data_IF_134569407428
#
_entry.id   IF_134569407428
#
_cell.length_a   1.000
_cell.length_b   1.000
_cell.length_c   1.000
_cell.angle_alpha   90.00
_cell.angle_beta   90.00
_cell.angle_gamma   90.00
#
_symmetry.space_group_name_H-M   'P 1'
#
loop_
_entity.id
_entity.type
_entity.pdbx_description
1 polymer ?
#
# COMPACT_ATOMS: atom_id res chain seq x y z
N UNK A 1 -6.64 -26.23 -8.26
CA UNK A 1 -6.33 -25.10 -9.30
C UNK A 1 -7.13 -25.60 -10.72
N UNK A 2 -7.32 -26.67 -11.25
CA UNK A 2 -8.32 -27.09 -12.71
C UNK A 2 -9.53 -26.45 -12.30
N UNK A 3 -10.69 -26.62 -11.22
CA UNK A 3 -11.69 -26.48 -11.05
C UNK A 3 -11.88 -24.98 -10.78
N UNK A 4 -10.99 -23.95 -9.94
CA UNK A 4 -11.75 -22.63 -9.96
C UNK A 4 -11.37 -22.28 -11.31
N UNK A 5 -10.34 -22.56 -12.58
CA UNK A 5 -10.28 -22.34 -13.93
C UNK A 5 -11.66 -22.34 -14.81
N UNK A 6 -12.20 -23.66 -14.20
CA UNK A 6 -13.57 -24.16 -14.88
C UNK A 6 -14.16 -23.07 -14.71
N UNK A 7 -14.76 -23.08 -13.27
CA UNK A 7 -15.82 -22.13 -12.76
C UNK A 7 -15.62 -20.74 -13.56
N UNK A 8 -14.35 -20.18 -13.63
CA UNK A 8 -14.18 -19.13 -14.12
C UNK A 8 -14.95 -18.86 -16.19
N UNK A 9 -14.34 -20.05 -16.56
CA UNK A 9 -14.32 -20.54 -17.85
C UNK A 9 -15.98 -20.43 -17.84
N UNK A 10 -16.91 -21.40 -17.59
CA UNK A 10 -17.92 -21.68 -17.06
C UNK A 10 -19.32 -20.37 -16.96
N UNK A 11 -18.63 -19.60 -16.34
CA UNK A 11 -19.51 -18.23 -15.59
C UNK A 11 -19.06 -17.15 -15.39
N UNK A 12 -18.28 -16.45 -16.83
CA UNK A 12 -17.91 -15.19 -17.32
C UNK A 12 -18.55 -14.42 -15.98
N UNK A 13 -19.60 -13.79 -15.81
CA UNK A 13 -19.99 -12.88 -15.14
C UNK A 13 -19.77 -13.06 -13.47
N UNK A 14 -20.19 -14.45 -13.08
CA UNK A 14 -19.78 -14.94 -11.88
C UNK A 14 -17.79 -14.33 -11.45
N UNK A 15 -17.25 -14.82 -12.32
CA UNK A 15 -15.97 -14.79 -12.64
C UNK A 15 -15.55 -13.28 -12.05
N UNK A 16 -16.19 -12.36 -12.84
CA UNK A 16 -16.08 -10.87 -12.90
C UNK A 16 -16.07 -10.25 -11.68
N UNK A 17 -17.80 -10.55 -11.15
CA UNK A 17 -18.08 -10.31 -9.75
C UNK A 17 -17.02 -10.74 -8.82
N UNK A 18 -16.15 -12.09 -8.61
CA UNK A 18 -15.62 -12.26 -7.23
C UNK A 18 -14.34 -11.34 -7.50
N UNK A 19 -13.66 -11.19 -9.07
CA UNK A 19 -12.37 -10.17 -9.43
C UNK A 19 -12.90 -9.15 -8.77
N UNK A 20 -13.80 -8.59 -9.21
CA UNK A 20 -14.31 -6.65 -8.93
C UNK A 20 -14.68 -6.69 -7.42
N UNK A 21 -14.60 -7.81 -6.46
CA UNK A 21 -14.84 -7.93 -5.10
C UNK A 21 -13.32 -7.91 -4.48
N UNK A 22 -13.19 -9.07 -4.98
CA UNK A 22 -11.70 -9.15 -4.09
C UNK A 22 -10.69 -7.68 -4.38
N UNK A 23 -10.60 -6.85 -5.44
CA UNK A 23 -9.82 -5.84 -5.70
C UNK A 23 -10.35 -5.20 -4.89
N UNK A 24 -11.91 -4.85 -4.85
CA UNK A 24 -12.54 -3.63 -4.54
C UNK A 24 -11.88 -3.62 -2.95
N UNK A 25 -12.01 -5.05 -2.25
CA UNK A 25 -12.31 -5.34 -0.96
C UNK A 25 -10.35 -4.84 -0.42
N UNK A 26 -9.30 -5.43 -1.10
CA UNK A 26 -8.13 -5.29 -1.36
C UNK A 26 -7.89 -3.89 -1.31
N UNK A 27 -8.37 -3.13 -2.30
CA UNK A 27 -7.90 -1.54 -2.43
C UNK A 27 -8.33 -0.57 -1.24
N UNK A 28 -9.28 -1.65 -0.76
CA UNK A 28 -9.77 -0.24 0.61
C UNK A 28 -9.14 -0.69 1.72
N UNK A 29 -8.48 -1.71 2.14
CA UNK A 29 -7.64 -1.83 2.95
C UNK A 29 -6.19 -1.54 2.87
N UNK A 30 -5.73 -1.72 1.46
CA UNK A 30 -4.43 -0.73 1.50
C UNK A 30 -4.79 1.01 1.44
N UNK A 31 -5.86 1.52 1.45
CA UNK A 31 -6.28 3.23 1.58
C UNK A 31 -6.38 3.28 3.01
N UNK A 32 -6.74 2.47 3.75
CA UNK A 32 -7.02 2.27 5.21
C UNK A 32 -5.62 2.31 5.76
N UNK A 33 -4.68 1.66 5.56
CA UNK A 33 -3.11 1.01 5.73
C UNK A 33 -2.64 2.73 5.89
N UNK A 34 -2.83 2.78 4.25
CA UNK A 34 -1.83 4.58 3.86
C UNK A 34 -2.32 5.53 4.79
N UNK A 35 -4.05 5.91 4.54
CA UNK A 35 -3.94 6.83 5.93
C UNK A 35 -3.86 6.56 7.24
N UNK A 36 -3.07 5.42 8.02
CA UNK A 36 -3.22 5.04 9.19
C UNK A 36 -1.53 5.39 9.14
N UNK A 37 -1.21 5.12 8.04
CA UNK A 37 0.73 5.35 7.59
C UNK A 37 0.80 6.89 7.99
N UNK A 38 0.49 7.51 7.09
CA UNK A 38 0.29 8.54 6.69
C UNK A 38 0.03 9.93 7.86
N UNK A 39 -0.81 8.91 8.65
CA UNK A 39 -1.17 9.74 10.02
C UNK A 39 0.63 9.72 11.41
N UNK A 40 0.62 8.35 11.36
CA UNK A 40 1.46 7.90 11.91
C UNK A 40 2.88 9.52 11.68
N UNK A 41 3.36 9.24 10.00
CA UNK A 41 4.58 9.75 9.97
C UNK A 41 4.33 11.49 9.96
N UNK A 42 2.89 12.26 9.70
CA UNK A 42 2.84 13.24 10.28
C UNK A 42 2.74 13.21 11.69
N UNK A 43 2.48 12.67 12.68
CA UNK A 43 2.73 12.47 13.90
C UNK A 43 4.38 12.43 13.92
N UNK A 44 5.37 12.09 13.42
CA UNK A 44 6.92 12.19 13.76
C UNK A 44 7.04 13.76 12.91
N UNK A 45 6.66 14.10 11.91
CA UNK A 45 7.11 15.39 11.72
C UNK A 45 6.68 16.09 12.66
N UNK A 46 5.18 16.30 12.86
CA UNK A 46 5.24 17.10 13.90
C UNK A 46 6.07 17.14 15.02
N UNK A 47 6.39 15.51 15.85
CA UNK A 47 7.02 15.79 17.60
C UNK A 47 8.68 16.53 16.98
N UNK A 48 8.86 16.59 15.51
CA UNK A 48 10.47 16.65 15.55
C UNK A 48 10.16 18.22 14.68
N UNK A 49 9.20 18.59 14.44
CA UNK A 49 9.49 19.92 13.65
C UNK A 49 10.00 19.17 12.28
N UNK A 50 10.28 18.73 11.31
CA UNK A 50 11.03 18.68 10.71
C UNK A 50 10.60 17.25 9.54
N UNK A 51 10.59 17.21 8.42
CA UNK A 51 10.59 16.24 7.44
C UNK A 51 11.69 15.13 8.16
N UNK A 52 11.65 13.64 7.46
CA UNK A 52 12.19 12.70 7.52
C UNK A 52 14.08 12.85 6.57
N UNK A 53 13.68 14.02 6.27
CA UNK A 53 15.33 14.16 5.38
C UNK A 53 16.01 15.15 6.05
N UNK A 54 15.07 15.94 6.72
CA UNK A 54 15.84 17.10 7.33
C UNK A 54 15.88 16.88 8.80
N UNK A 55 15.61 15.68 9.11
CA UNK A 55 15.56 14.64 10.42
C UNK A 55 16.57 13.85 10.06
N UNK A 56 17.37 13.44 8.99
CA UNK A 56 18.54 12.73 8.39
C UNK A 56 19.52 13.46 8.41
N UNK A 57 19.67 14.56 7.60
CA UNK A 57 20.60 15.71 7.43
C UNK A 57 21.15 16.41 8.99
N UNK A 58 20.43 16.15 9.97
CA UNK A 58 20.67 16.66 11.31
C UNK A 58 20.87 15.72 12.25
N UNK A 59 21.28 14.87 11.88
CA UNK A 59 20.61 13.32 12.98
C UNK A 59 22.06 13.27 13.75
N UNK A 60 21.93 12.77 15.09
CA UNK A 60 23.13 13.00 15.70
C UNK A 60 23.93 11.40 16.03
N UNK A 61 24.91 11.36 16.44
CA UNK A 61 24.93 9.69 16.84
C UNK A 61 24.88 9.20 17.91
N UNK A 62 23.52 9.44 18.90
CA UNK A 62 22.76 9.06 19.94
C UNK A 62 22.48 7.73 19.56
N UNK A 63 22.22 7.00 20.73
CA UNK A 63 21.34 5.82 20.36
C UNK A 63 20.01 5.97 20.63
N UNK A 64 19.47 6.93 20.51
CA UNK A 64 17.91 7.18 20.59
C UNK A 64 17.27 8.06 19.34
N UNK A 65 18.32 8.75 18.73
CA UNK A 65 17.69 9.34 17.19
C UNK A 65 18.26 8.49 16.81
N UNK A 66 19.02 7.06 16.32
CA UNK A 66 19.21 6.34 15.50
C UNK A 66 17.65 5.62 15.14
N UNK A 67 17.28 5.46 16.65
CA UNK A 67 16.27 4.21 17.29
C UNK A 67 15.09 5.25 16.17
N UNK A 68 14.89 6.59 16.76
CA UNK A 68 13.72 7.47 15.83
C UNK A 68 13.96 7.71 14.50
N UNK A 69 15.00 7.43 13.75
CA UNK A 69 15.07 7.65 12.22
C UNK A 69 14.62 6.28 11.83
N UNK A 70 15.35 5.09 12.54
CA UNK A 70 14.93 3.86 11.83
C UNK A 70 13.11 3.67 11.89
N UNK A 71 12.55 3.85 13.20
CA UNK A 71 11.11 4.01 12.99
C UNK A 71 11.13 4.76 12.16
N UNK A 72 10.78 5.73 11.79
CA UNK A 72 10.39 6.65 10.87
C UNK A 72 10.76 6.13 9.54
N UNK A 73 12.11 5.79 9.49
CA UNK A 73 12.27 5.47 8.05
C UNK A 73 11.44 4.09 7.46
N UNK A 74 10.88 3.36 8.67
CA UNK A 74 10.90 2.11 7.74
C UNK A 74 8.73 2.08 7.74
N UNK A 75 8.65 3.39 8.62
CA UNK A 75 7.18 3.72 7.64
C UNK A 75 7.06 4.11 6.52
N UNK A 76 7.90 5.35 6.29
CA UNK A 76 7.84 5.63 5.00
C UNK A 76 7.72 4.90 3.65
N UNK A 77 8.89 3.68 3.83
CA UNK A 77 9.15 2.95 3.36
C UNK A 77 7.92 1.68 3.39
N UNK A 78 7.30 1.14 4.37
CA UNK A 78 6.03 0.80 4.07
C UNK A 78 4.94 1.13 3.25
N UNK A 79 4.67 2.94 3.81
CA UNK A 79 3.93 3.70 2.88
C UNK A 79 4.11 3.88 1.58
N UNK A 80 5.45 3.57 1.45
CA UNK A 80 5.96 3.70 -0.32
C UNK A 80 5.34 1.92 -1.08
N UNK A 81 5.37 0.74 -0.35
CA UNK A 81 5.28 -0.42 -0.62
C UNK A 81 4.10 -0.42 -0.82
N UNK A 82 3.21 0.17 0.11
CA UNK A 82 1.74 0.69 0.17
C UNK A 82 1.01 1.13 -1.40
N UNK A 83 1.30 2.13 -1.50
CA UNK A 83 1.38 2.83 -2.74
C UNK A 83 1.38 1.87 -3.97
N UNK A 84 3.18 1.11 -4.03
CA UNK A 84 3.10 0.85 -5.18
C UNK A 84 2.42 -0.54 -5.41
N UNK A 85 2.02 -1.06 -4.53
CA UNK A 85 0.67 -2.44 -4.42
C UNK A 85 -0.41 -1.96 -4.85
N UNK A 86 -0.79 0.04 -4.14
CA UNK A 86 -2.20 -0.14 -4.57
C UNK A 86 -2.14 0.39 -6.37
N UNK A 87 -0.90 1.06 -6.95
CA UNK A 87 -0.65 0.95 -7.95
C UNK A 87 -0.91 -0.16 -9.46
N UNK A 88 -0.26 -1.32 -8.46
CA UNK A 88 -0.33 -2.29 -9.35
C UNK A 88 -1.37 -3.10 -9.85
N UNK A 89 -2.51 -3.44 -8.26
CA UNK A 89 -3.71 -3.66 -8.16
C UNK A 89 -4.53 -2.78 -9.56
N UNK A 90 -4.70 -1.33 -9.71
CA UNK A 90 -5.14 -0.25 -10.76
C UNK A 90 -4.73 -0.79 -11.83
N UNK A 91 -3.51 -1.13 -12.04
CA UNK A 91 -2.90 -1.96 -13.69
C UNK A 91 -4.00 -3.11 -13.69
N UNK A 92 -3.38 -3.85 -12.99
CA UNK A 92 -3.92 -5.46 -12.92
C UNK A 92 -5.88 -5.14 -13.47
N UNK A 93 -6.70 -4.05 -12.44
CA UNK A 93 -8.03 -4.15 -12.84
C UNK A 93 -7.90 -3.46 -14.24
N UNK A 94 -7.08 -2.63 -15.19
CA UNK A 94 -7.10 -1.94 -16.18
C UNK A 94 -6.99 -2.99 -17.11
N UNK A 95 -6.22 -3.96 -17.07
CA UNK A 95 -6.06 -4.97 -17.67
C UNK A 95 -7.34 -5.83 -17.81
N UNK A 96 -6.92 -6.33 -16.62
CA UNK A 96 -8.73 -7.54 -17.02
C UNK A 96 -9.92 -7.00 -17.63
N UNK A 97 -10.50 -5.20 -17.46
CA UNK A 97 -11.28 -4.84 -17.95
C UNK A 97 -11.34 -4.89 -19.63
N UNK A 98 -9.72 -4.74 -19.79
CA UNK A 98 -9.81 -4.52 -21.33
C UNK A 98 -9.49 -5.94 -21.93
N UNK A 99 -9.43 -6.71 -21.14
CA UNK A 99 -9.77 -8.59 -22.00
C UNK A 99 -10.94 -9.22 -21.53
N UNK A 100 -11.63 -8.29 -20.59
CA UNK A 100 -13.31 -9.12 -20.80
C UNK A 100 -13.92 -8.42 -21.45
N UNK A 101 -13.89 -7.36 -21.61
CA UNK A 101 -14.18 -6.35 -22.77
C UNK A 101 -14.21 -6.62 -24.20
#
# INVERSE_FOLDING_TARGET
>A
MALAWEIVKKNKPLAKAVILRVVSERRKYLLQQLEFLNERIRAFEEKHGASLDEFEARLGDSPGEHATWFEWKSLVELRRAVEEELNELEEAYRRVAEEIY
#
